data_IF_306058129632
#
_entry.id   IF_306058129632
#
_cell.length_a   1.000
_cell.length_b   1.000
_cell.length_c   1.000
_cell.angle_alpha   90.00
_cell.angle_beta   90.00
_cell.angle_gamma   90.00
#
_symmetry.space_group_name_H-M   'P 1'
#
loop_
_entity.id
_entity.type
_entity.pdbx_description
1 polymer ?
#
# COMPACT_ATOMS: atom_id res chain seq x y z
N UNK A 1 43.72 -10.61 -6.44
CA UNK A 1 43.23 -9.36 -7.34
C UNK A 1 41.74 -9.36 -7.08
N UNK A 2 40.78 -8.90 -6.32
CA UNK A 2 39.34 -8.72 -6.17
C UNK A 2 38.81 -6.95 -6.06
N UNK A 3 40.12 -5.77 -6.07
CA UNK A 3 39.50 -4.74 -5.17
C UNK A 3 40.06 -3.66 -6.26
N UNK A 4 40.19 -3.86 -7.26
CA UNK A 4 40.65 -2.82 -8.45
C UNK A 4 39.56 -1.75 -8.37
N UNK A 5 38.61 -2.50 -8.74
CA UNK A 5 37.00 -1.75 -9.45
C UNK A 5 36.54 -0.78 -8.32
N UNK A 6 36.67 -1.07 -7.41
CA UNK A 6 35.80 -0.26 -6.13
C UNK A 6 37.20 0.93 -5.64
N UNK A 7 38.01 1.06 -6.30
CA UNK A 7 39.41 2.02 -6.18
C UNK A 7 39.17 2.80 -7.33
N UNK A 8 39.00 2.19 -8.35
CA UNK A 8 38.88 3.48 -9.38
C UNK A 8 37.28 4.11 -9.09
N UNK A 9 36.59 3.73 -9.11
CA UNK A 9 35.05 4.17 -8.35
C UNK A 9 35.38 5.14 -7.60
N UNK A 10 36.04 5.04 -6.38
CA UNK A 10 36.59 5.95 -5.52
C UNK A 10 37.37 7.34 -5.81
N UNK A 11 37.91 7.13 -6.90
CA UNK A 11 38.75 8.22 -7.65
C UNK A 11 38.36 8.83 -9.00
N UNK A 12 37.30 8.25 -9.86
CA UNK A 12 36.62 8.68 -10.66
C UNK A 12 35.18 8.81 -10.82
N UNK A 13 34.72 7.92 -10.34
CA UNK A 13 33.07 8.15 -9.38
C UNK A 13 32.94 9.31 -9.15
N UNK A 14 33.16 10.19 -8.34
CA UNK A 14 33.37 11.11 -7.97
C UNK A 14 32.95 12.25 -8.45
N UNK A 15 33.46 12.56 -9.68
CA UNK A 15 33.46 13.77 -10.38
C UNK A 15 32.93 13.10 -11.55
N UNK A 16 31.98 13.94 -12.13
CA UNK A 16 30.40 13.72 -13.28
C UNK A 16 32.07 13.91 -14.81
N UNK A 17 32.30 12.58 -14.56
CA UNK A 17 32.84 12.33 -15.57
C UNK A 17 32.26 11.35 -17.14
N UNK A 18 33.00 11.17 -18.28
CA UNK A 18 32.70 9.87 -19.43
C UNK A 18 32.72 8.81 -19.01
N UNK A 19 33.80 8.54 -17.79
CA UNK A 19 33.50 7.22 -17.44
C UNK A 19 32.10 6.63 -16.77
N UNK A 20 31.32 7.81 -15.77
CA UNK A 20 30.06 7.32 -15.74
C UNK A 20 29.15 7.39 -16.29
N UNK A 21 28.96 8.15 -17.23
CA UNK A 21 28.00 8.29 -18.47
C UNK A 21 28.37 6.68 -19.19
N UNK A 22 29.35 6.36 -19.52
CA UNK A 22 29.71 5.26 -20.57
C UNK A 22 29.30 3.74 -19.29
N UNK A 23 29.77 4.18 -18.13
CA UNK A 23 28.94 3.18 -16.79
C UNK A 23 27.56 2.47 -16.97
N UNK A 24 26.59 4.15 -16.99
CA UNK A 24 25.58 3.66 -17.04
C UNK A 24 24.83 3.20 -18.39
N UNK A 25 25.51 3.86 -19.29
CA UNK A 25 25.18 3.04 -21.02
C UNK A 25 25.57 1.91 -21.23
N UNK A 26 26.72 1.13 -20.64
CA UNK A 26 27.09 -0.09 -20.95
C UNK A 26 26.15 -1.22 -20.07
N UNK A 27 25.43 -0.47 -18.89
CA UNK A 27 24.46 -1.22 -17.70
C UNK A 27 22.95 -1.20 -18.75
N UNK A 28 22.80 -0.27 -19.12
CA UNK A 28 21.52 0.14 -19.82
C UNK A 28 21.40 -0.83 -21.38
N UNK A 29 22.39 -1.04 -21.65
CA UNK A 29 22.67 -1.70 -23.10
C UNK A 29 22.61 -3.22 -22.26
N UNK A 30 23.28 -3.51 -21.72
CA UNK A 30 23.03 -5.60 -21.02
C UNK A 30 21.59 -5.54 -20.76
N UNK A 31 21.06 -4.81 -20.03
CA UNK A 31 19.76 -4.79 -19.00
C UNK A 31 18.65 -4.67 -20.78
N UNK A 32 19.01 -3.99 -21.44
CA UNK A 32 17.79 -3.61 -22.89
C UNK A 32 16.83 -4.72 -22.95
N UNK A 33 16.22 -5.13 -22.60
CA UNK A 33 14.85 -6.16 -23.90
C UNK A 33 15.05 -6.07 -24.91
N UNK A 34 16.22 -6.65 -25.76
CA UNK A 34 15.94 -6.43 -27.01
C UNK A 34 15.03 -7.30 -27.92
N UNK A 35 14.24 -8.38 -27.07
CA UNK A 35 13.64 -9.02 -28.31
C UNK A 35 12.94 -10.26 -27.42
N UNK A 36 11.40 -10.27 -27.46
CA UNK A 36 10.94 -11.21 -26.38
C UNK A 36 9.85 -12.48 -27.57
N UNK A 37 9.74 -13.40 -27.27
CA UNK A 37 9.14 -14.56 -28.21
C UNK A 37 7.62 -14.08 -27.30
N UNK A 38 6.63 -14.62 -28.68
CA UNK A 38 5.36 -14.43 -28.79
C UNK A 38 4.82 -16.01 -28.02
N UNK A 39 3.48 -15.83 -28.11
CA UNK A 39 3.10 -17.93 -27.75
C UNK A 39 3.23 -18.36 -28.85
N UNK A 40 3.06 -17.68 -30.21
CA UNK A 40 3.10 -18.60 -31.36
C UNK A 40 4.64 -19.19 -32.00
N UNK A 41 5.89 -18.36 -31.23
CA UNK A 41 7.38 -18.96 -30.92
C UNK A 41 8.11 -17.52 -31.92
N UNK A 42 7.89 -16.71 -32.28
CA UNK A 42 8.12 -15.47 -33.14
C UNK A 42 8.65 -14.50 -32.07
N UNK A 43 9.36 -14.05 -33.00
CA UNK A 43 10.64 -12.89 -32.54
C UNK A 43 10.06 -11.53 -32.44
N UNK A 44 9.06 -10.81 -31.50
CA UNK A 44 9.18 -9.14 -31.62
C UNK A 44 10.68 -8.58 -30.88
N UNK A 45 10.79 -7.47 -31.91
CA UNK A 45 12.06 -6.93 -31.40
C UNK A 45 11.96 -5.32 -31.33
N UNK A 46 10.67 -4.82 -31.80
CA UNK A 46 10.47 -3.05 -31.58
C UNK A 46 9.99 -3.40 -30.28
N UNK A 47 9.78 -2.29 -29.88
CA UNK A 47 9.64 -1.75 -28.42
C UNK A 47 8.01 -1.80 -28.21
N UNK A 48 7.60 -0.98 -29.47
CA UNK A 48 6.06 -1.34 -29.77
C UNK A 48 5.70 -2.88 -29.61
N UNK A 49 5.82 -3.53 -30.14
CA UNK A 49 5.79 -5.25 -30.51
C UNK A 49 5.73 -6.04 -29.12
N UNK A 50 7.07 -5.35 -28.45
CA UNK A 50 7.25 -5.99 -26.92
C UNK A 50 6.25 -5.42 -25.88
N UNK A 51 5.81 -4.30 -26.06
CA UNK A 51 4.77 -3.16 -25.58
C UNK A 51 3.54 -4.45 -25.22
N UNK A 52 3.35 -4.49 -26.80
CA UNK A 52 2.01 -4.74 -27.26
C UNK A 52 1.87 -6.19 -27.03
N UNK A 53 2.73 -7.41 -26.59
CA UNK A 53 3.02 -8.27 -26.26
C UNK A 53 3.09 -8.62 -25.01
N UNK A 54 3.64 -7.99 -24.30
CA UNK A 54 3.66 -8.13 -22.78
C UNK A 54 2.25 -7.79 -21.99
N UNK A 55 1.94 -6.69 -23.02
CA UNK A 55 0.10 -6.33 -22.20
C UNK A 55 -1.17 -7.59 -22.55
N UNK A 56 -0.39 -7.96 -23.92
CA UNK A 56 -1.21 -9.32 -24.22
C UNK A 56 -1.39 -10.69 -23.66
N UNK A 57 -0.39 -10.79 -22.82
CA UNK A 57 0.56 -11.83 -22.35
C UNK A 57 -0.25 -11.98 -21.02
N UNK A 58 -0.48 -10.27 -19.67
CA UNK A 58 -1.16 -10.29 -18.74
C UNK A 58 -2.16 -10.50 -19.08
N UNK A 59 -3.06 -9.75 -20.06
CA UNK A 59 -4.21 -9.90 -20.19
C UNK A 59 -4.85 -10.96 -20.13
N UNK A 60 -4.11 -12.13 -21.25
CA UNK A 60 -4.56 -13.26 -20.70
C UNK A 60 -4.22 -14.14 -19.97
N UNK A 61 -3.22 -14.10 -18.45
CA UNK A 61 -3.43 -14.20 -17.61
C UNK A 61 -4.04 -14.11 -16.89
N UNK A 62 -4.65 -13.16 -16.77
CA UNK A 62 -5.54 -12.47 -16.00
C UNK A 62 -7.31 -12.61 -16.25
N UNK A 63 -7.29 -12.95 -17.49
CA UNK A 63 -8.57 -13.20 -17.91
C UNK A 63 -9.19 -15.13 -18.14
N UNK A 64 -8.02 -15.64 -17.69
CA UNK A 64 -7.65 -17.08 -17.95
C UNK A 64 -8.16 -17.88 -16.62
N UNK A 65 -8.72 -17.05 -15.71
CA UNK A 65 -9.18 -17.70 -14.49
C UNK A 65 -10.69 -18.16 -14.65
N UNK A 66 -11.00 -19.37 -15.24
CA UNK A 66 -12.41 -19.99 -15.39
C UNK A 66 -12.77 -19.96 -14.18
N UNK A 67 -13.76 -19.37 -13.47
CA UNK A 67 -14.75 -19.18 -12.78
C UNK A 67 -16.21 -18.77 -13.84
N UNK A 68 -16.91 -19.22 -13.81
CA UNK A 68 -18.40 -18.98 -14.56
C UNK A 68 -18.87 -17.71 -13.72
N UNK A 69 -18.88 -16.33 -14.68
CA UNK A 69 -18.91 -15.28 -13.80
C UNK A 69 -20.45 -15.45 -13.57
N UNK A 70 -21.04 -15.38 -11.87
CA UNK A 70 -22.19 -15.14 -12.03
C UNK A 70 -22.86 -13.73 -12.66
N UNK A 71 -23.73 -13.98 -13.04
CA UNK A 71 -24.68 -12.97 -13.62
C UNK A 71 -25.19 -11.95 -13.06
N UNK A 72 -24.58 -10.74 -12.65
CA UNK A 72 -25.30 -9.97 -11.79
C UNK A 72 -26.49 -9.27 -11.81
N UNK A 73 -26.33 -9.73 -13.41
CA UNK A 73 -27.58 -8.35 -14.18
C UNK A 73 -29.10 -8.91 -13.77
N UNK A 74 -29.22 -10.32 -13.43
CA UNK A 74 -30.16 -11.06 -13.08
C UNK A 74 -30.65 -10.76 -11.24
N UNK A 75 -29.65 -10.24 -10.43
CA UNK A 75 -30.02 -10.15 -9.07
C UNK A 75 -30.55 -8.80 -8.76
N UNK A 76 -32.16 -8.68 -8.75
CA UNK A 76 -32.54 -8.16 -8.01
C UNK A 76 -33.12 -6.48 -8.96
N UNK A 77 -33.37 -5.84 -8.13
CA UNK A 77 -34.37 -4.24 -8.63
C UNK A 77 -32.81 -3.27 -8.26
N UNK A 78 -32.15 -2.70 -9.92
CA UNK A 78 -30.72 -1.75 -9.76
C UNK A 78 -31.43 -0.64 -9.24
N UNK A 79 -30.46 0.13 -8.67
CA UNK A 79 -30.58 1.43 -7.89
C UNK A 79 -30.50 2.40 -9.39
N UNK A 80 -31.26 3.05 -9.51
CA UNK A 80 -31.78 4.45 -10.14
C UNK A 80 -30.30 5.38 -9.92
N UNK A 81 -29.70 5.82 -11.10
CA UNK A 81 -28.37 6.56 -11.05
C UNK A 81 -28.16 7.57 -9.95
N UNK A 82 -29.81 8.48 -10.08
CA UNK A 82 -29.67 9.64 -8.74
C UNK A 82 -29.80 8.91 -6.95
N UNK A 83 -29.96 7.84 -7.38
CA UNK A 83 -29.31 6.44 -5.61
C UNK A 83 -28.07 6.27 -5.74
N UNK A 84 -27.74 5.91 -6.70
CA UNK A 84 -26.07 5.77 -6.94
C UNK A 84 -25.23 7.13 -6.85
N UNK A 85 -25.62 8.14 -7.14
CA UNK A 85 -24.79 9.75 -7.03
C UNK A 85 -25.21 10.08 -5.94
N UNK A 86 -26.44 10.00 -5.07
CA UNK A 86 -26.38 10.27 -3.85
C UNK A 86 -25.67 8.84 -2.98
N UNK A 87 -25.46 7.78 -2.92
CA UNK A 87 -24.50 7.17 -2.41
C UNK A 87 -22.93 6.89 -2.34
N UNK A 88 -22.65 7.73 -3.76
CA UNK A 88 -21.28 8.05 -3.49
C UNK A 88 -20.98 9.98 -3.08
N UNK A 89 -21.67 10.36 -2.43
CA UNK A 89 -21.34 11.44 -2.19
C UNK A 89 -21.00 11.51 -0.65
N UNK A 90 -19.99 12.24 -0.49
CA UNK A 90 -19.07 12.38 0.43
C UNK A 90 -19.91 12.96 1.63
N UNK A 91 -19.99 12.75 2.80
CA UNK A 91 -20.53 12.77 4.21
C UNK A 91 -20.65 13.84 4.72
N UNK A 92 -21.55 14.99 4.65
CA UNK A 92 -21.47 16.09 5.28
C UNK A 92 -21.78 15.78 6.87
N UNK A 93 -20.26 17.09 6.96
CA UNK A 93 -20.13 17.38 8.63
C UNK A 93 -21.52 17.34 9.59
N UNK A 94 -22.41 17.69 9.09
CA UNK A 94 -24.07 17.86 9.97
C UNK A 94 -24.59 16.37 9.62
N UNK A 95 -24.56 15.74 8.30
CA UNK A 95 -25.14 14.51 8.89
C UNK A 95 -24.16 13.62 9.73
N UNK A 96 -23.21 13.56 9.53
CA UNK A 96 -22.83 12.94 10.54
C UNK A 96 -22.58 13.45 12.32
N UNK A 97 -22.58 14.85 12.53
CA UNK A 97 -23.11 15.10 13.84
C UNK A 97 -24.82 14.63 13.83
N UNK A 98 -25.50 14.79 12.93
CA UNK A 98 -27.08 14.84 13.59
C UNK A 98 -27.50 13.03 13.49
N UNK A 99 -26.26 12.43 12.97
CA UNK A 99 -26.26 10.79 13.11
C UNK A 99 -26.06 10.27 14.51
N UNK A 100 -24.62 10.97 14.82
CA UNK A 100 -24.00 10.94 16.40
C UNK A 100 -24.70 11.24 17.23
N UNK A 101 -25.55 12.58 17.06
CA UNK A 101 -26.54 13.22 18.27
C UNK A 101 -27.48 13.00 18.47
N UNK A 102 -28.32 12.43 16.91
CA UNK A 102 -29.86 11.65 17.26
C UNK A 102 -29.85 10.85 17.71
N UNK A 103 -29.05 9.94 17.81
CA UNK A 103 -29.08 8.16 17.87
C UNK A 103 -29.21 7.95 19.18
N UNK A 104 -30.00 6.52 19.29
CA UNK A 104 -30.24 6.40 21.10
C UNK A 104 -28.82 5.72 21.38
N UNK A 105 -28.82 6.19 22.64
CA UNK A 105 -27.83 5.91 23.69
C UNK A 105 -27.64 4.27 23.76
N UNK A 106 -28.69 3.75 23.97
CA UNK A 106 -28.66 2.32 24.21
C UNK A 106 -28.66 0.97 23.11
N UNK A 107 -28.35 1.73 21.91
CA UNK A 107 -27.63 0.90 20.41
C UNK A 107 -26.39 0.14 20.91
N UNK A 108 -26.70 -1.27 19.99
CA UNK A 108 -25.70 -2.36 20.30
C UNK A 108 -24.09 -2.01 20.14
N UNK A 109 -23.46 -2.24 20.89
CA UNK A 109 -21.63 -1.73 20.94
C UNK A 109 -21.36 -2.37 19.23
N UNK A 110 -20.37 -1.49 18.53
CA UNK A 110 -19.92 -1.57 17.37
C UNK A 110 -18.89 -2.45 17.02
N UNK A 111 -18.02 -2.65 15.99
CA UNK A 111 -16.91 -3.69 16.09
C UNK A 111 -16.10 -3.06 16.93
N UNK A 112 -15.54 -2.01 17.94
CA UNK A 112 -15.18 -1.35 18.52
C UNK A 112 -15.10 -1.81 20.13
N UNK A 113 -16.72 -2.54 20.49
CA UNK A 113 -17.10 -2.52 21.63
C UNK A 113 -18.03 -1.48 22.45
N UNK A 114 -18.10 0.22 22.00
CA UNK A 114 -18.29 1.20 22.42
C UNK A 114 -20.12 1.45 22.03
N UNK A 115 -20.90 1.39 22.82
CA UNK A 115 -21.82 2.26 22.25
C UNK A 115 -21.84 3.49 22.09
N UNK A 116 -23.23 3.91 21.98
CA UNK A 116 -22.91 5.75 21.14
C UNK A 116 -22.80 6.47 22.92
N UNK A 117 -23.66 5.55 23.79
CA UNK A 117 -23.27 5.89 25.03
C UNK A 117 -22.13 6.47 25.40
N UNK A 118 -20.84 5.93 24.98
CA UNK A 118 -19.36 6.47 25.28
C UNK A 118 -19.25 7.57 24.33
N UNK A 119 -19.48 7.57 23.55
CA UNK A 119 -19.00 8.93 22.80
C UNK A 119 -19.50 10.35 22.94
N UNK A 120 -21.01 10.39 23.27
CA UNK A 120 -22.03 10.87 23.98
C UNK A 120 -21.30 11.84 25.45
N UNK A 121 -21.17 10.77 25.96
CA UNK A 121 -21.39 11.21 27.37
C UNK A 121 -19.76 11.48 28.56
N UNK A 122 -19.32 10.26 27.85
CA UNK A 122 -17.99 9.92 28.51
C UNK A 122 -16.54 10.37 27.62
N UNK A 123 -17.22 11.89 26.82
CA UNK A 123 -15.95 12.58 26.41
C UNK A 123 -15.18 13.45 27.00
N UNK A 124 -16.19 13.84 28.19
CA UNK A 124 -15.50 14.98 29.50
C UNK A 124 -14.98 14.52 30.39
N UNK A 125 -14.86 13.44 30.38
CA UNK A 125 -14.56 12.64 31.36
C UNK A 125 -13.22 11.96 30.84
N UNK A 126 -13.32 11.87 29.38
CA UNK A 126 -11.77 10.76 28.58
C UNK A 126 -10.93 12.26 28.85
N UNK A 127 -11.24 13.72 28.55
CA UNK A 127 -10.73 14.17 28.33
C UNK A 127 -9.95 14.64 30.04
N UNK A 128 -10.67 14.30 30.82
CA UNK A 128 -9.78 14.70 32.43
C UNK A 128 -9.10 13.70 32.78
N UNK A 129 -9.39 12.35 32.62
CA UNK A 129 -8.67 11.33 32.81
C UNK A 129 -7.21 10.82 31.72
N UNK A 130 -7.71 11.01 30.21
CA UNK A 130 -6.56 11.34 29.90
C UNK A 130 -5.29 12.53 29.72
N UNK A 131 -6.16 13.67 30.12
CA UNK A 131 -5.63 15.04 29.96
C UNK A 131 -5.16 15.17 27.99
N UNK A 132 -5.87 14.58 27.42
CA UNK A 132 -5.78 14.55 26.50
C UNK A 132 -6.52 15.99 25.66
N UNK A 133 -6.04 17.21 25.27
CA UNK A 133 -6.70 18.57 24.40
C UNK A 133 -6.73 18.17 23.50
N UNK A 134 -8.75 18.77 23.13
CA UNK A 134 -9.25 18.26 21.83
C UNK A 134 -8.72 19.51 21.06
N UNK A 135 -7.94 19.15 19.59
CA UNK A 135 -7.22 20.07 18.85
C UNK A 135 -8.23 19.62 17.52
N UNK A 136 -8.78 21.08 16.83
CA UNK A 136 -9.58 21.25 15.72
C UNK A 136 -8.53 20.46 14.14
N UNK A 137 -9.27 19.55 14.12
CA UNK A 137 -8.54 18.97 12.67
C UNK A 137 -7.61 20.29 11.73
N UNK A 138 -6.13 20.24 11.05
CA UNK A 138 -5.46 19.40 11.10
C UNK A 138 -4.79 19.42 12.29
N UNK A 139 -4.51 18.39 12.77
CA UNK A 139 -3.77 17.61 13.86
C UNK A 139 -2.57 17.30 13.52
N UNK A 140 -1.32 17.50 14.46
CA UNK A 140 -0.28 16.35 13.98
C UNK A 140 -0.58 14.93 14.85
N UNK A 141 -0.10 14.23 13.99
CA UNK A 141 0.34 12.72 15.03
C UNK A 141 1.36 11.83 14.39
N UNK A 142 2.51 11.57 15.05
CA UNK A 142 3.19 10.73 14.63
C UNK A 142 4.33 11.56 13.61
N UNK A 143 4.28 12.65 13.95
CA UNK A 143 4.82 13.94 12.64
C UNK A 143 3.65 13.85 11.53
N UNK A 144 2.74 13.12 10.80
CA UNK A 144 2.10 13.51 9.58
C UNK A 144 0.51 14.71 10.19
N UNK A 145 0.35 15.17 9.24
CA UNK A 145 -1.25 15.94 9.40
C UNK A 145 -2.63 15.02 9.48
N UNK A 146 -3.11 14.74 10.36
CA UNK A 146 -4.37 14.44 10.15
C UNK A 146 -5.22 15.20 9.52
N UNK A 147 -5.71 14.76 8.38
CA UNK A 147 -6.82 15.28 7.40
C UNK A 147 -7.71 14.43 6.95
N UNK A 148 -9.04 14.70 7.25
CA UNK A 148 -9.69 13.63 6.90
C UNK A 148 -9.98 13.91 5.23
N UNK A 149 -9.78 14.71 4.65
CA UNK A 149 -9.71 14.82 2.93
C UNK A 149 -8.58 14.99 2.56
N UNK A 150 -8.25 14.47 0.81
CA UNK A 150 -7.03 14.54 0.42
C UNK A 150 -6.11 15.96 0.84
N UNK A 151 -4.73 15.44 1.26
CA UNK A 151 -3.86 16.09 1.34
C UNK A 151 -3.72 17.20 0.22
N UNK A 152 -4.24 18.74 0.77
CA UNK A 152 -3.64 19.82 0.07
C UNK A 152 -2.18 19.91 -0.66
N UNK A 153 -1.89 20.78 -1.09
CA UNK A 153 -0.43 21.12 -1.77
C UNK A 153 -0.04 21.92 -0.23
N UNK A 154 -0.74 22.48 0.06
CA UNK A 154 -0.29 23.92 1.48
C UNK A 154 -0.07 22.32 2.60
N UNK A 155 -0.74 21.41 2.29
CA UNK A 155 -0.74 20.45 3.40
C UNK A 155 0.67 19.66 3.50
N UNK A 156 0.93 19.34 2.08
CA UNK A 156 2.51 18.84 2.15
C UNK A 156 3.57 19.60 2.28
N UNK A 157 3.22 21.00 2.50
CA UNK A 157 4.68 21.96 2.56
C UNK A 157 5.49 20.89 3.93
N UNK A 158 4.91 21.29 4.91
CA UNK A 158 6.15 20.70 6.29
C UNK A 158 6.93 20.00 5.78
N UNK A 159 7.15 18.78 4.79
CA UNK A 159 7.60 17.84 4.07
C UNK A 159 8.26 18.22 3.32
N UNK A 160 8.12 19.15 2.64
CA UNK A 160 9.29 20.12 1.88
C UNK A 160 10.04 20.91 2.65
N UNK A 161 9.75 21.33 3.59
CA UNK A 161 10.26 22.11 4.74
C UNK A 161 11.67 21.27 5.60
N UNK A 162 10.83 20.55 5.58
CA UNK A 162 11.69 19.00 6.69
C UNK A 162 12.97 18.61 5.70
N UNK A 163 12.73 18.05 3.79
CA UNK A 163 13.57 18.33 3.39
C UNK A 163 14.43 18.75 2.79
N UNK A 164 13.79 19.98 3.02
CA UNK A 164 15.14 21.30 2.29
C UNK A 164 15.77 21.61 3.40
N UNK A 165 15.75 21.97 5.13
CA UNK A 165 15.94 21.85 5.88
C UNK A 165 17.09 20.42 6.22
N UNK A 166 16.98 19.80 5.92
CA UNK A 166 18.22 18.36 5.97
C UNK A 166 19.27 18.73 4.75
N UNK A 167 18.59 19.15 3.71
CA UNK A 167 19.85 19.12 2.27
C UNK A 167 20.42 20.66 2.70
N UNK A 168 19.91 21.54 3.44
CA UNK A 168 20.74 23.03 3.75
C UNK A 168 21.53 22.48 4.92
N UNK A 169 21.15 21.65 6.24
CA UNK A 169 22.28 21.22 7.20
C UNK A 169 23.38 20.72 6.44
N UNK A 170 23.22 19.72 5.33
CA UNK A 170 24.19 18.57 4.82
C UNK A 170 24.82 19.57 3.51
N UNK A 171 24.57 21.09 3.41
CA UNK A 171 25.45 21.88 2.28
C UNK A 171 27.18 22.32 3.24
N UNK A 172 27.07 22.36 4.32
CA UNK A 172 28.23 23.02 5.39
C UNK A 172 29.35 21.42 4.86
N UNK A 173 28.86 20.44 4.73
CA UNK A 173 29.86 19.53 5.04
C UNK A 173 30.11 18.94 3.38
N UNK A 174 31.62 19.11 3.18
CA UNK A 174 31.98 18.87 1.92
C UNK A 174 31.74 17.20 1.75
N UNK A 175 30.23 16.78 0.90
CA UNK A 175 30.10 15.08 0.73
C UNK A 175 30.34 15.51 -0.62
N UNK A 176 30.91 14.06 -0.79
CA UNK A 176 31.53 13.40 -2.62
C UNK A 176 29.78 13.33 -2.69
N UNK A 177 29.85 13.19 -4.13
CA UNK A 177 28.89 12.91 -5.33
C UNK A 177 27.98 11.43 -4.45
N UNK A 178 29.38 10.77 -4.27
CA UNK A 178 28.63 9.41 -3.86
C UNK A 178 27.71 9.38 -2.08
N UNK A 179 28.99 10.51 -1.63
CA UNK A 179 27.85 10.94 -0.26
C UNK A 179 26.28 11.52 -0.05
N UNK A 180 26.41 12.30 -1.06
CA UNK A 180 24.85 13.00 -1.51
C UNK A 180 23.91 11.98 -2.01
N UNK A 181 24.19 11.06 -2.65
CA UNK A 181 23.65 10.23 -3.37
C UNK A 181 23.18 8.75 -1.77
N UNK A 182 23.96 8.40 -1.41
CA UNK A 182 23.50 7.95 0.00
C UNK A 182 22.97 8.17 0.86
N UNK A 183 23.16 9.71 1.50
CA UNK A 183 22.25 10.61 1.71
C UNK A 183 20.67 10.55 1.37
N UNK A 184 20.51 10.86 0.08
CA UNK A 184 19.53 11.11 -0.30
C UNK A 184 18.54 9.47 -0.20
N UNK A 185 19.45 8.29 -0.52
CA UNK A 185 19.00 7.35 -0.31
C UNK A 185 18.58 6.52 0.84
N UNK A 186 19.15 7.15 1.97
CA UNK A 186 18.99 6.92 3.80
C UNK A 186 17.98 7.44 4.16
N UNK A 187 18.20 9.12 3.85
CA UNK A 187 17.77 9.90 5.08
C UNK A 187 16.47 10.91 3.78
N UNK A 188 16.65 10.93 2.87
CA UNK A 188 15.68 11.96 2.08
C UNK A 188 14.26 11.38 1.88
N UNK A 189 14.82 10.18 1.35
CA UNK A 189 13.50 9.06 0.90
C UNK A 189 12.92 8.36 1.49
N UNK A 190 13.47 7.99 2.89
CA UNK A 190 13.20 7.55 3.71
C UNK A 190 11.46 8.35 4.32
N UNK A 191 11.76 10.07 5.12
CA UNK A 191 10.76 10.99 5.24
C UNK A 191 9.81 11.17 3.41
N UNK A 192 10.09 11.52 2.16
CA UNK A 192 9.12 10.98 1.22
C UNK A 192 8.39 9.64 1.38
N UNK A 193 8.76 8.31 1.68
CA UNK A 193 8.33 7.34 1.43
C UNK A 193 7.43 6.91 2.88
N UNK A 194 7.96 7.17 3.73
CA UNK A 194 6.89 7.72 5.21
C UNK A 194 5.80 8.46 5.03
N UNK A 195 5.64 9.71 3.92
CA UNK A 195 4.54 10.14 3.91
C UNK A 195 3.57 9.73 3.00
N UNK A 196 4.31 9.19 2.04
CA UNK A 196 3.88 8.48 0.72
C UNK A 196 2.83 6.78 1.46
N UNK A 197 3.17 6.26 2.26
CA UNK A 197 2.46 5.33 2.54
C UNK A 197 1.12 5.96 3.16
N UNK A 198 0.92 6.95 3.72
CA UNK A 198 -0.67 8.18 4.55
C UNK A 198 -1.06 8.37 3.81
N UNK A 199 -0.69 8.77 2.44
CA UNK A 199 -1.01 9.78 1.54
C UNK A 199 -1.00 10.20 0.04
N UNK A 200 -2.00 10.07 -0.70
CA UNK A 200 -1.83 10.41 -2.20
C UNK A 200 -1.47 11.70 -2.75
N UNK A 201 -0.11 11.95 -3.42
CA UNK A 201 -0.22 12.93 -3.58
C UNK A 201 -0.05 13.46 -4.72
N UNK A 202 -0.13 14.86 -4.88
CA UNK A 202 -0.23 15.49 -6.34
C UNK A 202 0.47 15.33 -7.10
N UNK A 203 1.02 14.99 -8.64
CA UNK A 203 2.10 15.26 -9.39
C UNK A 203 2.88 16.02 -9.29
N UNK A 204 2.47 17.14 -9.32
CA UNK A 204 3.02 18.57 -9.25
C UNK A 204 3.87 18.39 -7.59
N UNK A 205 3.54 17.83 -6.37
CA UNK A 205 4.69 18.20 -5.07
C UNK A 205 5.19 16.93 -5.40
N UNK A 206 5.29 15.97 -5.91
CA UNK A 206 6.10 14.60 -5.99
C UNK A 206 7.14 15.40 -7.34
N UNK A 207 6.92 15.85 -8.12
CA UNK A 207 7.81 16.64 -9.17
C UNK A 207 8.69 17.43 -8.40
N UNK A 208 8.23 18.38 -7.55
CA UNK A 208 8.76 19.38 -6.45
C UNK A 208 9.98 18.69 -6.02
N UNK A 209 9.59 17.69 -5.18
CA UNK A 209 10.35 16.91 -4.33
C UNK A 209 11.48 16.23 -4.39
N UNK A 210 11.34 15.89 -6.10
CA UNK A 210 12.41 15.19 -7.13
C UNK A 210 13.32 15.91 -7.75
N UNK A 211 13.22 17.22 -7.92
CA UNK A 211 13.87 18.34 -8.64
C UNK A 211 14.71 18.73 -7.32
N UNK A 212 13.92 18.72 -6.26
CA UNK A 212 15.10 19.69 -5.30
C UNK A 212 15.81 18.12 -4.64
N UNK A 213 15.80 16.91 -4.71
CA UNK A 213 16.66 15.44 -4.36
C UNK A 213 17.87 16.38 -5.87
N UNK A 214 17.19 16.02 -7.12
CA UNK A 214 18.21 16.28 -7.84
C UNK A 214 19.42 16.95 -8.24
N UNK A 215 18.93 18.37 -8.02
CA UNK A 215 19.58 19.34 -8.12
C UNK A 215 20.55 19.15 -6.82
N UNK A 216 20.14 18.80 -5.63
CA UNK A 216 21.22 18.69 -4.15
C UNK A 216 22.15 17.45 -4.82
N UNK A 217 21.39 16.18 -5.41
CA UNK A 217 22.52 15.25 -6.08
C UNK A 217 23.52 15.66 -7.41
N UNK A 218 23.28 17.02 -7.54
CA UNK A 218 24.46 17.43 -8.74
C UNK A 218 24.89 18.69 -8.44
N UNK A 219 24.80 19.69 -7.36
CA UNK A 219 25.24 20.79 -7.28
C UNK A 219 25.72 20.86 -5.43
N UNK A 220 24.66 20.04 -4.81
CA UNK A 220 25.48 20.21 -3.47
C UNK A 220 24.29 21.00 -2.71
N UNK A 221 23.25 21.87 -3.70
CA UNK A 221 22.72 22.79 -3.30
C UNK A 221 21.33 22.71 -4.05
N UNK A 222 19.86 22.42 -3.34
CA UNK A 222 18.49 22.84 -3.95
C UNK A 222 17.97 23.78 -4.46
N UNK A 223 18.71 25.17 -4.03
CA UNK A 223 18.21 26.28 -4.65
C UNK A 223 18.94 26.81 -6.01
N UNK A 224 20.24 26.24 -6.46
CA UNK A 224 21.01 26.56 -7.47
C UNK A 224 20.58 25.74 -8.40
N UNK A 225 20.20 26.48 -9.88
CA UNK A 225 19.61 25.29 -10.98
C UNK A 225 21.00 24.58 -11.26
N UNK A 226 20.99 23.63 -11.88
CA UNK A 226 22.11 22.86 -11.97
C UNK A 226 22.10 22.11 -13.86
N UNK A 227 22.50 21.73 -14.23
CA UNK A 227 22.71 20.50 -14.95
C UNK A 227 22.73 19.34 -14.79
N UNK A 228 21.32 18.77 -14.88
CA UNK A 228 21.61 17.21 -14.82
C UNK A 228 22.03 15.96 -15.47
N UNK A 229 23.20 15.78 -15.57
CA UNK A 229 24.33 15.00 -16.69
C UNK A 229 23.36 13.90 -17.28
N UNK A 230 22.35 13.56 -16.12
CA UNK A 230 21.21 12.00 -16.38
C UNK A 230 20.01 12.13 -16.03
N UNK A 231 18.66 11.66 -16.65
CA UNK A 231 17.52 12.26 -15.97
C UNK A 231 17.46 11.51 -14.98
N UNK A 232 16.03 12.23 -14.43
CA UNK A 232 15.87 12.07 -13.09
C UNK A 232 15.39 10.62 -13.24
N UNK A 233 14.28 10.24 -14.31
CA UNK A 233 13.63 8.20 -14.12
C UNK A 233 14.89 7.54 -14.85
N UNK A 234 15.66 7.82 -15.35
CA UNK A 234 17.15 6.82 -15.48
C UNK A 234 17.85 6.64 -14.48
N UNK A 235 17.93 7.75 -13.42
CA UNK A 235 18.32 7.47 -12.08
C UNK A 235 17.64 6.72 -11.11
N UNK A 236 16.32 6.45 -11.11
CA UNK A 236 15.51 5.60 -10.55
C UNK A 236 15.46 4.42 -10.58
N UNK A 237 15.67 4.00 -12.10
CA UNK A 237 15.75 2.58 -11.91
C UNK A 237 16.58 1.78 -10.99
N UNK A 238 15.78 0.41 -10.96
CA UNK A 238 16.59 -0.28 -10.10
C UNK A 238 17.75 -0.34 -10.78
N UNK A 239 18.68 -1.16 -9.62
CA UNK A 239 20.54 -1.54 -9.56
C UNK A 239 20.68 -2.47 -10.34
N UNK A 240 19.63 -3.58 -10.05
CA UNK A 240 19.98 -4.81 -11.26
C UNK A 240 19.45 -4.93 -12.50
N UNK A 241 18.02 -4.80 -12.25
CA UNK A 241 17.31 -4.38 -14.09
C UNK A 241 17.63 -3.40 -14.79
N UNK A 242 17.59 -2.22 -13.96
CA UNK A 242 17.52 -1.11 -15.09
C UNK A 242 19.12 -0.26 -14.88
N UNK A 243 20.12 -0.37 -14.38
CA UNK A 243 20.91 0.24 -14.11
C UNK A 243 20.60 1.58 -13.81
N UNK A 244 20.43 1.86 -13.01
CA UNK A 244 20.36 3.01 -12.02
C UNK A 244 21.03 3.38 -10.92
N UNK A 245 20.70 4.17 -10.66
CA UNK A 245 21.18 4.66 -8.90
C UNK A 245 20.48 4.10 -7.75
N UNK A 246 19.52 3.16 -7.85
CA UNK A 246 18.61 2.69 -7.14
C UNK A 246 17.49 3.93 -6.43
N UNK A 247 17.61 5.18 -6.69
CA UNK A 247 16.83 6.20 -6.01
C UNK A 247 14.90 5.54 -6.50
N UNK A 248 14.32 5.63 -5.15
CA UNK A 248 12.92 5.54 -5.79
C UNK A 248 12.17 6.30 -6.08
N UNK A 249 11.66 6.15 -7.31
CA UNK A 249 10.81 7.10 -8.34
C UNK A 249 9.41 7.49 -7.11
N UNK A 250 9.36 8.75 -6.91
CA UNK A 250 8.08 8.89 -5.55
C UNK A 250 7.01 8.63 -6.11
N UNK A 251 6.17 8.60 -7.42
CA UNK A 251 5.26 8.69 -8.10
C UNK A 251 4.89 6.92 -7.93
N UNK A 252 5.89 6.12 -8.40
CA UNK A 252 5.80 4.73 -8.42
C UNK A 252 5.18 4.05 -6.93
N UNK A 253 6.10 4.41 -6.09
CA UNK A 253 6.11 4.34 -4.71
C UNK A 253 5.19 4.60 -3.79
N UNK A 254 4.01 6.09 -4.26
CA UNK A 254 3.40 6.12 -3.73
C UNK A 254 2.20 5.62 -3.84
N UNK A 255 1.98 5.24 -5.29
CA UNK A 255 0.63 4.26 -5.47
C UNK A 255 1.27 2.85 -5.24
N UNK A 256 2.31 2.23 -5.24
CA UNK A 256 2.47 0.93 -4.40
C UNK A 256 1.78 0.61 -2.95
N UNK A 257 2.80 1.71 -2.11
CA UNK A 257 1.95 2.13 -0.63
C UNK A 257 0.92 1.80 -0.62
N UNK A 258 0.36 2.87 -1.46
CA UNK A 258 -1.56 3.12 -0.76
C UNK A 258 -2.04 1.68 -1.10
N UNK A 259 -1.38 0.88 -2.60
CA UNK A 259 -1.85 -0.12 -3.05
C UNK A 259 -1.96 -1.24 -1.65
N UNK A 260 -0.85 -1.42 -1.30
CA UNK A 260 -0.36 -2.17 0.02
C UNK A 260 -1.06 -1.76 1.14
N UNK A 261 -1.29 -0.47 1.21
CA UNK A 261 -2.84 -0.13 2.58
C UNK A 261 -3.80 -0.51 1.86
N UNK A 262 -4.28 -0.26 1.07
CA UNK A 262 -5.39 -0.75 0.68
C UNK A 262 -5.73 -2.23 0.68
N UNK A 263 -5.17 -3.09 0.67
CA UNK A 263 -4.90 -4.56 0.38
C UNK A 263 -4.96 -5.01 1.92
N UNK A 264 -4.12 -4.22 2.78
CA UNK A 264 -3.93 -4.62 4.25
C UNK A 264 -5.53 -4.32 4.88
N UNK A 265 -6.57 -3.38 4.07
CA UNK A 265 -7.78 -3.01 4.66
C UNK A 265 -8.99 -4.57 3.80
N UNK A 266 -8.44 -4.57 2.82
CA UNK A 266 -9.07 -6.02 2.50
C UNK A 266 -9.58 -6.78 2.79
N UNK A 267 -8.08 -7.64 3.38
CA UNK A 267 -7.48 -8.62 4.09
C UNK A 267 -8.22 -8.53 5.52
N UNK A 268 -8.24 -8.04 6.18
CA UNK A 268 -9.04 -7.45 7.54
C UNK A 268 -10.62 -7.37 7.25
N UNK A 269 -11.08 -7.24 6.17
CA UNK A 269 -12.55 -7.22 6.32
C UNK A 269 -13.51 -8.08 5.74
N UNK A 270 -12.03 -9.32 4.97
CA UNK A 270 -12.41 -10.99 4.57
C UNK A 270 -12.16 -11.64 5.92
N UNK A 271 -11.23 -11.64 7.25
CA UNK A 271 -10.83 -12.40 8.01
C UNK A 271 -12.07 -11.40 9.21
N UNK A 272 -12.57 -10.52 9.03
CA UNK A 272 -13.44 -9.78 10.17
C UNK A 272 -15.01 -10.70 9.52
N UNK A 273 -15.48 -10.42 8.33
CA UNK A 273 -16.45 -11.02 8.25
C UNK A 273 -16.37 -13.00 8.13
N UNK A 274 -15.51 -13.48 8.37
CA UNK A 274 -15.42 -14.72 8.45
C UNK A 274 -15.57 -15.08 10.12
N UNK A 275 -15.06 -14.50 10.98
CA UNK A 275 -15.07 -14.40 12.39
C UNK A 275 -16.71 -14.31 12.64
N UNK A 276 -17.11 -13.37 12.03
CA UNK A 276 -18.76 -12.61 12.87
C UNK A 276 -19.77 -13.90 12.20
N UNK A 277 -19.51 -14.78 10.96
CA UNK A 277 -20.41 -15.42 11.00
C UNK A 277 -19.90 -16.90 11.36
N UNK A 278 -19.02 -17.10 11.77
CA UNK A 278 -18.81 -18.01 12.68
C UNK A 278 -19.05 -17.80 14.52
N UNK A 279 -19.01 -16.75 15.03
CA UNK A 279 -19.70 -16.69 15.85
C UNK A 279 -21.32 -16.20 15.81
N UNK A 280 -21.40 -15.80 14.74
CA UNK A 280 -23.23 -15.77 14.77
C UNK A 280 -24.05 -17.52 14.38
N UNK A 281 -23.10 -18.31 13.71
CA UNK A 281 -23.31 -19.87 13.69
C UNK A 281 -23.55 -19.97 15.04
N UNK A 282 -22.47 -20.12 15.62
CA UNK A 282 -22.03 -20.60 17.40
C UNK A 282 -23.19 -20.23 17.96
N UNK A 283 -24.05 -19.16 17.98
CA UNK A 283 -24.80 -18.18 18.80
C UNK A 283 -26.27 -18.99 18.61
N UNK A 284 -26.53 -19.65 17.22
CA UNK A 284 -27.35 -20.07 16.72
C UNK A 284 -27.50 -20.86 17.15
N UNK A 285 -26.82 -21.40 16.91
CA UNK A 285 -26.29 -23.43 17.27
C UNK A 285 -26.77 -23.43 18.91
N UNK A 286 -25.92 -22.80 19.27
CA UNK A 286 -26.21 -23.09 20.90
C UNK A 286 -27.68 -22.62 21.62
N UNK A 287 -28.27 -21.89 21.01
CA UNK A 287 -30.02 -21.70 21.38
C UNK A 287 -30.67 -22.84 20.82
N UNK A 288 -30.34 -23.46 19.56
CA UNK A 288 -30.87 -24.54 19.59
C UNK A 288 -30.47 -25.61 20.06
N UNK A 289 -29.49 -25.99 20.20
CA UNK A 289 -28.74 -27.03 21.84
C UNK A 289 -29.40 -26.97 22.98
N UNK A 290 -29.72 -25.95 23.52
CA UNK A 290 -30.41 -25.07 24.76
C UNK A 290 -32.04 -25.85 24.02
N UNK A 291 -32.33 -25.66 23.46
CA UNK A 291 -34.28 -26.15 22.77
C UNK A 291 -34.03 -27.56 23.13
N UNK A 292 -33.31 -28.09 21.90
CA UNK A 292 -32.93 -29.66 22.35
C UNK A 292 -32.63 -30.41 23.66
N UNK A 293 -32.00 -29.59 24.37
CA UNK A 293 -31.77 -30.42 25.93
C UNK A 293 -33.07 -30.62 26.97
N UNK A 294 -33.96 -29.24 26.16
CA UNK A 294 -35.27 -29.39 27.38
C UNK A 294 -36.29 -30.61 26.82
N UNK A 295 -36.22 -31.30 26.33
CA UNK A 295 -37.15 -32.15 25.80
C UNK A 295 -36.45 -33.55 26.04
N UNK A 296 -36.49 -34.59 26.79
CA UNK A 296 -36.31 -35.84 26.74
C UNK A 296 -36.86 -36.87 26.02
N UNK A 297 -36.87 -38.06 25.04
CA UNK A 297 -35.78 -39.23 25.23
C UNK A 297 -35.21 -39.80 24.14
N UNK A 298 -35.78 -38.85 22.90
CA UNK A 298 -35.17 -39.26 21.47
C UNK A 298 -34.20 -39.06 21.23
N UNK A 299 -32.77 -38.73 21.86
CA UNK A 299 -31.63 -37.88 21.96
C UNK A 299 -30.31 -38.61 20.91
N UNK A 300 -30.39 -39.95 21.22
CA UNK A 300 -28.91 -39.76 20.69
C UNK A 300 -28.71 -40.38 19.13
N UNK A 301 -29.85 -40.26 18.29
CA UNK A 301 -29.23 -40.80 17.12
C UNK A 301 -29.44 -38.64 16.71
N UNK A 302 -30.13 -37.73 17.30
CA UNK A 302 -30.23 -36.58 17.16
C UNK A 302 -28.68 -35.83 17.32
N UNK A 303 -28.52 -36.38 18.62
CA UNK A 303 -27.25 -35.30 18.93
C UNK A 303 -26.00 -36.10 18.35
N UNK A 304 -26.09 -37.37 17.51
CA UNK A 304 -24.90 -38.07 17.06
C UNK A 304 -25.02 -37.20 15.26
N UNK A 305 -26.39 -37.08 14.78
CA UNK A 305 -26.73 -35.84 13.51
C UNK A 305 -25.47 -34.83 13.35
N UNK A 306 -26.26 -33.99 14.82
CA UNK A 306 -25.15 -33.02 14.77
C UNK A 306 -24.10 -32.64 15.42
N UNK A 307 -23.18 -33.42 15.69
CA UNK A 307 -21.96 -33.27 16.12
C UNK A 307 -21.70 -33.78 14.67
N UNK A 308 -21.98 -35.15 13.73
CA UNK A 308 -21.85 -35.04 12.34
C UNK A 308 -21.56 -33.84 11.53
N UNK A 309 -22.78 -33.21 11.70
CA UNK A 309 -22.43 -31.75 11.18
C UNK A 309 -21.44 -31.22 11.52
N UNK A 310 -21.52 -30.78 12.37
CA UNK A 310 -20.37 -29.91 13.39
C UNK A 310 -18.94 -30.28 12.85
N UNK A 311 -19.05 -31.62 12.93
CA UNK A 311 -17.71 -32.15 11.99
C UNK A 311 -17.56 -32.28 10.51
N UNK A 312 -18.32 -31.88 9.81
CA UNK A 312 -18.72 -31.69 8.36
C UNK A 312 -17.87 -30.00 8.47
N UNK A 313 -19.01 -29.46 9.26
CA UNK A 313 -18.62 -27.66 8.96
C UNK A 313 -17.29 -27.44 9.60
N UNK A 314 -16.73 -27.91 10.55
CA UNK A 314 -15.58 -27.77 11.08
C UNK A 314 -14.53 -28.23 10.29
N UNK A 315 -14.74 -29.18 9.20
CA UNK A 315 -13.50 -29.70 8.32
C UNK A 315 -13.80 -28.89 7.19
N UNK A 316 -14.84 -28.65 6.55
CA UNK A 316 -15.13 -27.52 5.65
C UNK A 316 -13.96 -26.15 5.87
N UNK A 317 -14.42 -25.61 7.54
CA UNK A 317 -13.14 -24.36 7.45
C UNK A 317 -12.17 -24.74 7.70
N UNK A 318 -11.84 -26.02 8.24
CA UNK A 318 -10.32 -26.15 8.10
C UNK A 318 -10.10 -26.37 7.03
N UNK A 319 -10.48 -26.76 5.96
CA UNK A 319 -10.26 -27.12 4.53
C UNK A 319 -10.23 -26.09 3.75
N UNK A 320 -10.79 -24.82 4.59
CA UNK A 320 -10.70 -23.46 3.50
C UNK A 320 -9.87 -22.89 4.22
N UNK A 321 -9.75 -22.84 5.19
CA UNK A 321 -8.12 -22.45 6.38
C UNK A 321 -7.17 -22.86 5.75
N UNK A 322 -7.04 -24.26 5.53
CA UNK A 322 -5.64 -24.89 5.43
C UNK A 322 -5.44 -24.47 3.62
N UNK A 323 -6.34 -23.78 3.16
CA UNK A 323 -6.35 -23.39 1.60
C UNK A 323 -5.69 -21.98 1.54
N UNK A 324 -6.42 -21.27 2.20
CA UNK A 324 -5.58 -19.64 2.89
C UNK A 324 -4.50 -20.16 3.38
N UNK A 325 -4.24 -20.31 4.08
CA UNK A 325 -3.15 -20.64 4.72
C UNK A 325 -1.82 -21.39 3.41
N UNK A 326 -2.21 -21.79 3.04
CA UNK A 326 -1.77 -22.25 1.84
C UNK A 326 -1.27 -21.20 0.66
N UNK A 327 -2.14 -20.60 0.36
CA UNK A 327 -2.04 -19.63 -0.29
C UNK A 327 -1.70 -18.45 0.29
N UNK A 328 -1.66 -18.05 1.29
CA UNK A 328 -0.18 -17.41 2.27
C UNK A 328 0.81 -17.87 2.46
N UNK A 329 1.35 -19.12 2.38
CA UNK A 329 2.05 -19.75 2.40
C UNK A 329 3.21 -19.57 1.06
N UNK A 330 2.30 -19.79 0.07
CA UNK A 330 2.48 -19.22 -0.97
C UNK A 330 2.85 -17.76 -1.53
N UNK A 331 2.44 -17.32 -0.97
CA UNK A 331 2.27 -15.60 -1.08
C UNK A 331 3.56 -15.24 -0.55
N UNK A 332 3.61 -16.04 1.13
CA UNK A 332 4.74 -15.19 1.92
C UNK A 332 6.10 -15.97 1.06
N UNK A 333 6.36 -17.10 0.80
CA UNK A 333 7.16 -17.76 -0.22
C UNK A 333 8.02 -17.29 -1.65
N UNK A 334 6.56 -16.47 -2.15
CA UNK A 334 6.75 -15.75 -3.37
C UNK A 334 7.11 -14.38 -3.06
N UNK A 335 7.04 -13.79 -1.85
CA UNK A 335 7.01 -12.25 -1.28
C UNK A 335 8.55 -12.80 -0.86
N UNK A 336 9.31 -13.70 -0.33
CA UNK A 336 10.37 -13.97 0.30
C UNK A 336 11.63 -14.26 -1.18
N UNK A 337 11.35 -15.08 -1.97
CA UNK A 337 11.60 -15.02 -3.29
C UNK A 337 11.26 -13.65 -3.96
N UNK A 338 10.46 -12.75 -3.75
CA UNK A 338 10.62 -11.23 -4.26
C UNK A 338 11.74 -10.06 -3.53
N UNK A 339 11.70 -10.74 -2.42
CA UNK A 339 12.76 -10.01 -1.29
C UNK A 339 14.08 -10.23 -1.47
N UNK A 340 14.66 -11.53 -2.05
CA UNK A 340 15.47 -11.83 -2.41
C UNK A 340 15.98 -11.07 -3.94
N UNK A 341 15.03 -11.44 -4.82
CA UNK A 341 15.19 -10.52 -5.79
C UNK A 341 14.64 -9.03 -6.02
N UNK A 342 14.49 -8.45 -4.80
CA UNK A 342 14.88 -7.11 -4.54
C UNK A 342 16.12 -6.49 -4.30
N UNK A 343 17.05 -7.59 -4.12
CA UNK A 343 18.33 -7.35 -3.49
C UNK A 343 19.05 -7.49 -4.84
N UNK A 344 18.65 -7.67 -5.74
CA UNK A 344 18.20 -7.20 -7.06
C UNK A 344 18.49 -6.22 -7.78
#
# INVERSE_FOLDING_TARGET
>A
MKHRARCSWLALGDSNTTYFGNSVKERKSKNWIHQIKDSEGNVRKTDEEIEEEAIRFCINLLQNQSTNPVNVEEMGKKLTQDEGDMLEEDFSDEEIKDMIFNEKEDKAPGVDGYNVYFYKKLRGEIEEILGFKVEKLPVRYLGLPLSISKLSEKGSEPLVEIIHKKISNCKNKFLSYGGRLELIRSVLQTYSVYWAGCFDFSKGVLERIEQMLTRFLWSGNDEQKCVSAVSWDDLCMPKKEGGGLGIKKLKDFNNSLLMRTLWGVVELDIVRLSEQQTLQYNHEFAIEFDRIKATDEEREDQYVKIELQLAEANKTVKDLTQKIESKDAEAVTVLGELASTQSE
#
